data_IF_972671283707
#
_entry.id   IF_972671283707
#
_cell.length_a   1.000
_cell.length_b   1.000
_cell.length_c   1.000
_cell.angle_alpha   90.00
_cell.angle_beta   90.00
_cell.angle_gamma   90.00
#
_symmetry.space_group_name_H-M   'P 1'
#
loop_
_entity.id
_entity.type
_entity.pdbx_description
1 polymer ?
#
# COMPACT_ATOMS: atom_id res chain seq x y z
N UNK A 1 50.52 -0.26 23.01
CA UNK A 1 50.43 -1.43 22.64
C UNK A 1 50.47 -2.33 23.83
N UNK A 2 49.15 -2.81 24.33
CA UNK A 2 47.87 -2.81 23.95
C UNK A 2 46.38 -2.36 24.67
N UNK A 3 45.16 -1.94 24.07
CA UNK A 3 44.01 -1.87 24.68
C UNK A 3 43.86 -2.78 24.53
N UNK A 4 42.94 -2.93 26.23
CA UNK A 4 42.08 -3.69 26.47
C UNK A 4 40.95 -2.84 27.10
N UNK A 5 39.73 -3.29 26.48
CA UNK A 5 38.25 -3.20 26.48
C UNK A 5 37.43 -3.42 27.90
N UNK A 6 37.10 -2.97 28.66
CA UNK A 6 35.28 -3.57 29.20
C UNK A 6 34.56 -2.70 29.69
N UNK A 7 33.29 -2.59 28.84
CA UNK A 7 32.58 -3.06 28.56
C UNK A 7 31.41 -2.78 29.68
N UNK A 8 30.68 -2.21 30.31
CA UNK A 8 29.48 -1.47 31.45
C UNK A 8 28.53 -1.88 30.75
N UNK A 9 27.96 -3.54 30.70
CA UNK A 9 26.83 -4.06 29.83
C UNK A 9 25.73 -3.23 30.90
N UNK A 10 24.86 -2.37 30.54
CA UNK A 10 23.10 -2.62 31.02
C UNK A 10 22.34 -1.62 30.76
N UNK A 11 21.60 -1.72 29.54
CA UNK A 11 20.35 -0.62 29.59
C UNK A 11 19.21 -1.77 28.70
N UNK A 12 17.90 -1.95 29.64
CA UNK A 12 16.95 -2.68 29.20
C UNK A 12 16.48 -3.09 28.05
N UNK A 13 15.83 -4.11 27.29
CA UNK A 13 15.20 -3.94 26.09
C UNK A 13 13.71 -3.53 26.33
N UNK A 14 14.09 -2.40 25.27
CA UNK A 14 12.51 -1.30 25.63
C UNK A 14 11.85 -2.26 24.11
N UNK A 15 10.08 -2.00 23.81
CA UNK A 15 9.84 -3.32 22.99
C UNK A 15 9.85 -2.85 21.50
N UNK A 16 9.91 -4.17 21.13
CA UNK A 16 9.31 -4.81 19.84
C UNK A 16 8.44 -4.14 19.33
N UNK A 17 8.44 -3.21 18.54
CA UNK A 17 7.35 -2.40 17.89
C UNK A 17 7.30 -3.66 16.89
N UNK A 18 6.65 -3.83 15.96
CA UNK A 18 5.57 -4.72 14.93
C UNK A 18 6.40 -3.57 14.05
N UNK A 19 7.75 -4.20 13.30
CA UNK A 19 7.97 -3.29 11.77
C UNK A 19 7.37 -3.84 10.50
N UNK A 20 6.50 -2.75 10.38
CA UNK A 20 5.93 -2.64 8.46
C UNK A 20 7.20 -2.09 8.12
N UNK A 21 8.04 -2.92 7.47
CA UNK A 21 9.35 -2.81 7.12
C UNK A 21 9.12 -2.83 4.96
N UNK A 22 8.78 -1.21 4.66
CA UNK A 22 9.15 -1.25 3.39
C UNK A 22 9.71 0.55 3.69
N UNK A 23 10.63 0.72 4.23
CA UNK A 23 11.63 2.21 3.67
C UNK A 23 12.52 2.14 2.29
N UNK A 24 11.60 2.92 1.47
CA UNK A 24 11.81 3.40 0.28
C UNK A 24 12.05 4.92 0.72
N UNK A 25 13.62 5.28 0.69
CA UNK A 25 14.01 6.53 1.05
C UNK A 25 13.52 7.89 0.06
N UNK A 26 12.44 7.76 -0.51
CA UNK A 26 11.93 8.64 -0.90
C UNK A 26 11.11 9.64 -0.04
N UNK A 27 11.15 11.12 -0.26
CA UNK A 27 10.08 11.47 0.85
C UNK A 27 8.56 11.14 0.70
N UNK A 28 7.92 10.94 1.58
CA UNK A 28 6.85 10.26 1.70
C UNK A 28 5.87 11.53 1.85
N UNK A 29 5.28 11.42 0.55
CA UNK A 29 5.00 12.67 -0.38
C UNK A 29 3.33 12.06 0.03
N UNK A 30 2.98 10.91 -0.22
CA UNK A 30 1.38 10.79 0.09
C UNK A 30 1.18 9.30 1.57
N UNK A 31 0.24 9.47 1.77
CA UNK A 31 0.00 8.44 2.84
C UNK A 31 -1.32 7.79 2.99
N UNK A 32 -1.65 6.61 3.35
CA UNK A 32 -2.99 5.62 3.08
C UNK A 32 -3.16 5.55 4.60
N UNK A 33 -4.48 6.17 4.90
CA UNK A 33 -4.91 6.45 6.40
C UNK A 33 -6.64 5.60 6.28
N UNK A 34 -6.42 5.12 7.96
CA UNK A 34 -8.03 4.67 8.27
C UNK A 34 -8.46 3.62 7.12
N UNK A 35 -7.22 2.71 7.10
CA UNK A 35 -7.49 1.43 5.95
C UNK A 35 -8.05 0.55 6.56
N UNK A 36 -9.99 0.43 5.78
CA UNK A 36 -10.79 -0.35 6.54
C UNK A 36 -11.27 -1.61 4.88
N UNK A 37 -10.74 -3.04 5.08
CA UNK A 37 -11.33 -3.89 4.43
C UNK A 37 -12.16 -4.40 4.53
N UNK A 38 -13.10 -4.69 3.77
CA UNK A 38 -14.74 -5.21 4.66
C UNK A 38 -14.97 -6.96 3.46
N UNK A 39 -14.79 -8.27 3.85
CA UNK A 39 -14.45 -8.87 3.05
C UNK A 39 -15.56 -10.06 3.15
N UNK A 40 -16.41 -10.66 1.99
CA UNK A 40 -16.95 -11.25 2.24
C UNK A 40 -16.31 -12.03 1.09
N UNK A 41 -16.87 -13.92 0.66
CA UNK A 41 -16.61 -14.76 -0.04
C UNK A 41 -16.26 -14.40 -1.42
N UNK A 42 -16.79 -13.65 -1.86
CA UNK A 42 -16.79 -13.15 -3.42
C UNK A 42 -16.75 -11.62 -3.69
N UNK A 43 -16.55 -10.96 -2.51
CA UNK A 43 -16.94 -9.29 -2.47
C UNK A 43 -16.04 -8.85 -1.58
N UNK A 44 -14.97 -7.69 -1.92
CA UNK A 44 -14.41 -6.80 -1.07
C UNK A 44 -14.87 -5.40 -0.94
N UNK A 45 -14.79 -4.89 -0.16
CA UNK A 45 -15.04 -3.51 0.33
C UNK A 45 -14.31 -2.93 1.16
N UNK A 46 -13.26 -2.03 0.20
CA UNK A 46 -11.72 -1.35 0.29
C UNK A 46 -12.30 0.30 0.61
N UNK A 47 -11.67 0.71 1.82
CA UNK A 47 -12.16 2.12 2.35
C UNK A 47 -10.96 2.58 2.94
N UNK A 48 -10.53 4.15 2.25
CA UNK A 48 -9.19 4.27 3.12
C UNK A 48 -9.08 6.31 2.82
N UNK A 49 -8.85 6.54 3.62
CA UNK A 49 -8.15 7.72 2.99
C UNK A 49 -7.08 8.18 2.42
N UNK A 50 -6.75 8.71 1.50
CA UNK A 50 -5.55 9.28 0.79
C UNK A 50 -5.22 10.61 1.33
N UNK A 51 -3.88 11.05 1.68
CA UNK A 51 -3.87 11.82 2.23
C UNK A 51 -2.27 12.87 2.10
N UNK A 52 -2.24 13.93 1.89
CA UNK A 52 -0.84 14.44 1.35
C UNK A 52 0.13 14.73 3.17
N UNK A 53 1.07 14.48 2.70
CA UNK A 53 1.87 14.68 3.65
C UNK A 53 2.99 15.31 3.24
N UNK A 54 3.01 16.08 2.04
CA UNK A 54 4.06 17.53 1.80
C UNK A 54 3.98 18.34 3.27
N UNK A 55 5.09 18.83 3.45
CA UNK A 55 5.24 19.98 3.95
C UNK A 55 5.13 21.21 3.77
N UNK A 56 5.03 21.85 2.55
CA UNK A 56 4.78 22.64 1.97
C UNK A 56 3.19 22.66 1.37
N UNK A 57 2.37 21.78 1.98
CA UNK A 57 1.17 21.55 1.39
C UNK A 57 0.39 22.24 0.18
N UNK A 58 1.20 21.61 -0.94
CA UNK A 58 1.11 22.10 -1.94
C UNK A 58 0.11 20.74 -3.02
N UNK A 59 -0.86 21.20 -3.35
CA UNK A 59 -2.05 20.24 -3.85
C UNK A 59 -1.56 19.06 -5.15
N UNK A 60 -1.55 17.65 -4.06
CA UNK A 60 -1.13 16.77 -4.81
C UNK A 60 -2.47 15.71 -5.72
N UNK A 61 -1.89 15.38 -6.63
CA UNK A 61 -2.79 14.54 -7.77
C UNK A 61 -2.37 13.27 -8.38
N UNK A 62 -2.94 12.33 -8.39
CA UNK A 62 -2.24 11.35 -9.45
C UNK A 62 -3.45 10.43 -9.60
N UNK A 63 -2.99 8.81 -9.27
CA UNK A 63 -3.80 7.66 -9.73
C UNK A 63 -4.06 6.46 -8.52
N UNK A 64 -4.72 5.76 -8.32
CA UNK A 64 -4.92 4.76 -7.06
C UNK A 64 -4.96 3.80 -7.74
N UNK A 65 -4.42 2.41 -7.68
CA UNK A 65 -4.56 1.30 -7.99
C UNK A 65 -5.21 0.45 -6.64
N UNK A 66 -6.02 -0.39 -6.49
CA UNK A 66 -5.88 -1.78 -5.72
C UNK A 66 -5.83 -3.37 -6.49
N UNK A 67 -5.18 -3.65 -5.47
CA UNK A 67 -4.52 -5.20 -6.01
C UNK A 67 -4.71 -6.31 -5.57
N UNK A 68 -5.56 -6.96 -5.59
CA UNK A 68 -5.95 -8.08 -4.43
C UNK A 68 -5.12 -9.49 -4.91
N UNK A 69 -4.47 -10.30 -4.19
CA UNK A 69 -4.32 -11.45 -4.96
C UNK A 69 -4.19 -12.83 -3.62
N UNK A 70 -4.63 -13.61 -3.74
CA UNK A 70 -4.53 -15.41 -2.80
C UNK A 70 -3.39 -15.34 -2.61
N UNK A 71 -3.03 -15.36 -1.14
CA UNK A 71 -1.84 -16.05 -0.55
C UNK A 71 -1.55 -17.83 -0.86
N UNK A 72 -1.09 -18.09 -2.39
CA UNK A 72 -0.98 -19.56 -2.63
C UNK A 72 -0.41 -19.10 -3.91
N UNK A 73 0.35 -20.02 -4.00
CA UNK A 73 1.79 -20.10 -4.83
C UNK A 73 1.36 -20.11 -6.23
N UNK A 74 2.22 -20.05 -7.01
CA UNK A 74 2.73 -20.34 -8.28
C UNK A 74 1.61 -19.85 -9.49
N UNK A 75 0.61 -19.76 -9.21
CA UNK A 75 -0.27 -18.48 -10.03
C UNK A 75 -1.46 -18.10 -9.35
N UNK A 76 -1.26 -16.93 -8.96
CA UNK A 76 -2.02 -15.67 -7.74
C UNK A 76 -2.48 -15.48 -8.86
N UNK A 77 -4.14 -15.46 -9.28
CA UNK A 77 -4.74 -14.86 -9.70
C UNK A 77 -5.12 -13.36 -8.98
N UNK A 78 -4.80 -12.34 -9.91
CA UNK A 78 -4.60 -10.70 -9.18
C UNK A 78 -5.55 -9.97 -9.88
N UNK A 79 -6.44 -9.69 -8.69
CA UNK A 79 -8.08 -8.47 -9.65
C UNK A 79 -7.28 -7.63 -9.20
N UNK A 80 -7.54 -6.42 -10.34
CA UNK A 80 -6.82 -5.14 -10.02
C UNK A 80 -8.21 -4.32 -10.29
N UNK A 81 -7.83 -3.26 -9.65
CA UNK A 81 -9.34 -2.03 -9.52
C UNK A 81 -8.54 -0.55 -9.53
N UNK A 82 -9.25 -0.07 -10.55
CA UNK A 82 -9.78 -0.26 -11.62
C UNK A 82 -9.01 -1.09 -12.24
N UNK A 83 -9.96 -1.73 -13.42
CA UNK A 83 -9.40 -2.53 -14.29
C UNK A 83 -8.05 -2.69 -15.16
N UNK A 84 -6.98 -3.07 -15.42
CA UNK A 84 -6.16 -2.67 -16.35
C UNK A 84 -5.10 -3.81 -16.12
N UNK A 85 -4.41 -4.30 -17.37
CA UNK A 85 -3.91 -5.17 -17.80
C UNK A 85 -1.93 -4.96 -16.92
N UNK A 86 -1.20 -5.71 -16.53
CA UNK A 86 -0.55 -5.89 -15.39
C UNK A 86 0.97 -6.36 -16.36
N UNK A 87 1.64 -5.68 -15.70
CA UNK A 87 3.16 -6.04 -16.30
C UNK A 87 4.31 -6.19 -14.93
N UNK A 88 4.91 -7.27 -14.50
CA UNK A 88 6.00 -7.67 -13.38
C UNK A 88 4.79 -7.12 -12.00
N UNK A 89 3.52 -7.59 -12.09
CA UNK A 89 2.79 -7.04 -11.02
C UNK A 89 2.15 -5.55 -10.83
N UNK A 90 2.79 -4.54 -11.85
CA UNK A 90 2.15 -3.21 -11.73
C UNK A 90 1.26 -3.04 -13.25
N UNK A 91 0.39 -2.36 -12.87
CA UNK A 91 -0.77 -1.72 -13.75
C UNK A 91 0.56 -1.05 -15.30
N UNK A 92 0.35 -1.70 -16.48
CA UNK A 92 1.05 -0.93 -17.74
C UNK A 92 0.59 0.50 -17.63
N UNK A 93 -0.61 0.75 -17.50
CA UNK A 93 -0.85 2.01 -17.90
C UNK A 93 -1.37 2.63 -16.42
N UNK A 94 -0.30 3.50 -15.86
CA UNK A 94 -1.02 4.13 -14.55
C UNK A 94 -1.88 5.35 -14.59
N UNK A 95 -2.52 5.58 -15.68
CA UNK A 95 -3.69 6.90 -16.26
C UNK A 95 -5.03 6.23 -15.91
N UNK A 96 -5.13 4.60 -15.88
CA UNK A 96 -6.00 3.54 -15.63
C UNK A 96 -6.73 4.05 -14.76
N UNK A 97 -5.85 4.28 -13.33
CA UNK A 97 -5.98 4.20 -12.39
C UNK A 97 -7.61 5.28 -11.63
N UNK A 98 -7.99 5.21 -10.63
CA UNK A 98 -8.73 5.94 -10.13
C UNK A 98 -8.07 7.68 -9.50
N UNK A 99 -8.88 8.71 -10.26
CA UNK A 99 -8.19 9.69 -10.22
C UNK A 99 -7.84 10.44 -8.75
N UNK A 100 -7.15 10.99 -8.55
CA UNK A 100 -7.15 12.17 -6.71
C UNK A 100 -6.40 13.35 -7.39
N UNK A 101 -7.12 14.03 -6.34
CA UNK A 101 -6.39 15.51 -6.07
C UNK A 101 -6.93 16.05 -5.27
N UNK A 102 -5.49 16.06 -4.04
CA UNK A 102 -6.00 16.91 -2.80
C UNK A 102 -4.78 17.55 -2.25
N UNK A 103 -5.54 18.40 -1.30
CA UNK A 103 -4.57 19.02 -0.85
C UNK A 103 -4.27 18.82 0.80
N UNK A 104 -5.44 17.97 1.39
CA UNK A 104 -5.24 17.19 2.70
C UNK A 104 -5.49 16.35 2.50
N UNK A 105 -6.46 15.40 2.38
CA UNK A 105 -6.96 14.51 1.90
C UNK A 105 -8.31 13.99 1.38
N UNK A 106 -8.36 13.08 0.95
CA UNK A 106 -9.86 12.53 0.26
C UNK A 106 -9.77 11.15 0.59
N UNK A 107 -11.09 10.81 1.37
CA UNK A 107 -11.86 9.21 1.04
C UNK A 107 -11.71 8.88 -0.20
N UNK A 108 -11.57 7.45 -0.32
CA UNK A 108 -11.87 6.41 -1.51
C UNK A 108 -12.77 5.19 -0.78
N UNK A 109 -13.77 4.67 -1.72
CA UNK A 109 -14.29 3.57 -1.25
C UNK A 109 -14.51 2.83 -2.44
N UNK A 110 -14.18 1.58 -2.44
CA UNK A 110 -13.80 1.10 -3.77
C UNK A 110 -14.90 -0.44 -3.41
N UNK A 111 -15.83 -0.71 -3.95
CA UNK A 111 -16.23 -2.26 -3.90
C UNK A 111 -15.86 -3.23 -5.26
N UNK A 112 -15.50 -4.71 -4.74
CA UNK A 112 -15.05 -4.56 -6.42
C UNK A 112 -15.48 -6.78 -6.09
N UNK A 113 -16.00 -7.10 -6.78
CA UNK A 113 -16.40 -8.94 -7.17
C UNK A 113 -15.19 -9.63 -7.52
N UNK A 114 -14.56 -10.48 -6.69
CA UNK A 114 -13.81 -11.32 -7.43
C UNK A 114 -14.34 -12.40 -8.22
N UNK A 115 -13.67 -12.96 -8.94
CA UNK A 115 -13.93 -13.72 -10.31
C UNK A 115 -14.05 -15.03 -9.81
N UNK A 116 -13.73 -15.57 -8.63
CA UNK A 116 -13.87 -16.26 -7.50
C UNK A 116 -13.91 -16.24 -6.30
N UNK A 117 -15.14 -17.14 -5.73
CA UNK A 117 -15.60 -17.20 -4.67
C UNK A 117 -14.41 -18.19 -3.61
N UNK A 118 -13.85 -17.88 -2.62
CA UNK A 118 -12.54 -17.96 -1.83
C UNK A 118 -12.49 -17.62 -0.25
N UNK A 119 -12.21 -18.20 0.46
CA UNK A 119 -12.01 -18.01 1.61
C UNK A 119 -10.76 -18.06 2.60
N UNK A 120 -9.65 -18.52 1.34
CA UNK A 120 -8.25 -18.31 1.51
C UNK A 120 -7.77 -16.65 2.45
N UNK A 121 -6.98 -16.41 2.57
CA UNK A 121 -6.22 -15.14 2.95
C UNK A 121 -5.83 -14.13 1.66
N UNK A 122 -6.27 -12.93 1.73
CA UNK A 122 -5.80 -12.14 0.42
C UNK A 122 -4.87 -11.09 1.01
N UNK A 123 -4.04 -11.51 -0.43
CA UNK A 123 -2.63 -9.92 0.13
C UNK A 123 -3.21 -8.75 -1.15
N UNK A 124 -3.64 -7.55 -0.52
CA UNK A 124 -4.27 -6.25 -0.42
C UNK A 124 -2.99 -5.23 -1.04
N UNK A 125 -2.42 -4.86 -2.16
CA UNK A 125 -1.60 -4.05 -2.22
C UNK A 125 -2.77 -2.56 -3.33
N UNK A 126 -2.23 -1.30 -1.81
CA UNK A 126 -2.84 -0.06 -2.57
C UNK A 126 -1.71 0.99 -3.09
N UNK A 127 -1.44 0.87 -4.77
CA UNK A 127 -0.63 1.65 -5.26
C UNK A 127 -1.06 2.81 -5.70
N UNK A 128 -0.13 3.92 -5.55
CA UNK A 128 -0.47 5.59 -5.47
C UNK A 128 0.37 5.93 -6.38
N UNK A 129 0.14 6.11 -7.47
CA UNK A 129 0.97 6.91 -9.16
C UNK A 129 0.70 8.62 -9.13
N UNK A 130 1.51 9.25 -9.31
CA UNK A 130 1.84 10.81 -9.36
C UNK A 130 1.03 11.24 -10.48
N UNK A 131 1.40 12.28 -11.02
CA UNK A 131 0.78 12.87 -12.46
C UNK A 131 1.30 12.28 -13.63
N UNK A 132 2.76 12.08 -13.57
CA UNK A 132 4.22 11.76 -14.51
C UNK A 132 3.77 10.04 -14.33
N UNK A 133 3.44 9.70 -13.39
CA UNK A 133 3.17 8.17 -13.28
C UNK A 133 4.59 7.35 -12.55
N UNK A 134 5.12 8.38 -11.77
CA UNK A 134 5.86 7.68 -10.47
C UNK A 134 4.98 7.00 -9.47
N UNK A 135 5.53 5.63 -9.18
CA UNK A 135 5.05 5.08 -7.93
C UNK A 135 5.53 6.07 -6.57
N UNK A 136 4.72 6.77 -5.81
CA UNK A 136 5.06 7.29 -4.63
C UNK A 136 4.46 6.72 -3.58
N UNK A 137 3.62 5.47 -4.13
CA UNK A 137 3.38 5.01 -2.59
C UNK A 137 3.24 3.81 -2.74
N UNK A 138 3.16 2.56 -2.33
CA UNK A 138 2.71 1.00 -1.99
C UNK A 138 2.32 0.61 -1.08
N UNK A 139 1.34 0.65 -0.77
CA UNK A 139 1.12 -0.47 0.88
C UNK A 139 0.70 -1.34 0.57
N UNK A 140 1.36 -2.12 1.22
CA UNK A 140 0.47 -3.96 1.19
C UNK A 140 0.18 -4.38 2.52
N UNK A 141 -1.38 -4.92 3.02
CA UNK A 141 -1.93 -5.99 3.79
C UNK A 141 -2.16 -6.82 3.81
N UNK A 142 -2.48 -7.95 4.50
CA UNK A 142 -2.83 -8.96 4.53
C UNK A 142 -4.52 -8.86 5.18
N UNK A 143 -5.40 -9.72 4.32
CA UNK A 143 -7.03 -9.62 4.90
C UNK A 143 -7.56 -11.27 4.64
#
# INVERSE_FOLDING_TARGET
>A
MEDYIEEDKEQSPEPVSTSDYTESSSPILVGIEELKVKRDRSTIDVTFKVVNRQLNEEPIGGYVFILASIRDSDRSEVWVYPSSPLKDGLPINYRRGQRFFIQRFKSMSSKYTLSRSTDKPLILEVLVYDRDGELILKKVVEV
#
